data_IF_969484523034
#
_entry.id   IF_969484523034
#
_cell.length_a   1.000
_cell.length_b   1.000
_cell.length_c   1.000
_cell.angle_alpha   90.00
_cell.angle_beta   90.00
_cell.angle_gamma   90.00
#
_symmetry.space_group_name_H-M   'P 1'
#
loop_
_entity.id
_entity.type
_entity.pdbx_description
1 polymer ?
#
# COMPACT_ATOMS: atom_id res chain seq x y z
N UNK A 1 5.49 1.62 -5.81
CA UNK A 1 5.21 0.00 -6.32
C UNK A 1 4.73 0.02 -8.02
N UNK A 2 5.19 -1.57 -8.51
CA UNK A 2 4.54 -1.37 -9.85
C UNK A 2 2.95 -2.63 -9.76
N UNK A 3 2.35 -2.44 -10.02
CA UNK A 3 1.40 -3.33 -10.18
C UNK A 3 1.04 -3.87 -11.56
N UNK A 4 0.66 -4.89 -12.30
CA UNK A 4 0.30 -5.23 -13.78
C UNK A 4 -0.83 -6.32 -13.40
N UNK A 5 -2.11 -6.15 -13.51
CA UNK A 5 -2.93 -7.50 -13.94
C UNK A 5 -2.71 -8.13 -14.95
N UNK A 6 -2.37 -9.09 -15.46
CA UNK A 6 -2.21 -9.72 -16.85
C UNK A 6 -3.20 -9.31 -17.73
N UNK A 7 -4.23 -8.91 -17.32
CA UNK A 7 -5.42 -8.81 -18.04
C UNK A 7 -5.66 -7.10 -18.21
N UNK A 8 -4.57 -6.81 -17.44
CA UNK A 8 -4.93 -4.86 -18.01
C UNK A 8 -5.90 -4.42 -17.60
N UNK A 9 -6.43 -4.88 -16.30
CA UNK A 9 -7.73 -4.45 -15.70
C UNK A 9 -7.54 -3.67 -14.60
N UNK A 10 -8.57 -2.56 -14.07
CA UNK A 10 -7.99 -1.62 -13.55
C UNK A 10 -8.04 -2.19 -11.78
N UNK A 11 -6.70 -1.93 -10.82
CA UNK A 11 -6.67 -2.28 -9.70
C UNK A 11 -7.06 -1.60 -9.18
N UNK A 12 -7.54 -2.20 -8.15
CA UNK A 12 -7.88 -1.26 -6.53
C UNK A 12 -7.22 -1.99 -5.47
N UNK A 13 -6.10 -0.71 -4.77
CA UNK A 13 -5.16 -1.12 -3.40
C UNK A 13 -5.88 -0.98 -1.99
N UNK A 14 -5.75 -1.82 -1.44
CA UNK A 14 -5.52 -0.98 -0.53
C UNK A 14 -3.92 -1.84 0.64
N UNK A 15 -4.02 -1.01 1.68
CA UNK A 15 -2.90 -1.27 2.70
C UNK A 15 -2.96 -1.02 4.19
N UNK A 16 -2.81 -2.38 4.75
CA UNK A 16 -2.44 -2.44 6.29
C UNK A 16 -1.10 -2.51 6.85
N UNK A 17 -1.23 -2.08 8.10
CA UNK A 17 0.26 -1.84 8.58
C UNK A 17 0.37 -0.15 8.51
N UNK A 18 -0.27 0.29 7.70
CA UNK A 18 0.68 1.85 7.45
C UNK A 18 0.61 2.49 8.83
N UNK A 19 1.60 3.90 9.04
CA UNK A 19 1.72 3.94 10.25
C UNK A 19 0.50 5.25 10.23
N UNK A 20 0.39 6.00 11.16
CA UNK A 20 -0.95 6.71 11.59
C UNK A 20 -0.65 7.98 10.70
N UNK A 21 -1.22 8.60 10.13
CA UNK A 21 -1.47 9.70 9.45
C UNK A 21 -1.11 9.32 7.50
N UNK A 22 -0.59 7.98 7.52
CA UNK A 22 -1.00 7.69 5.91
C UNK A 22 -2.03 7.13 5.82
N UNK A 23 -2.28 7.05 4.57
CA UNK A 23 -3.67 6.37 3.68
C UNK A 23 -3.11 6.19 2.43
N UNK A 24 -3.44 4.88 2.30
CA UNK A 24 -3.23 4.63 0.40
C UNK A 24 -4.72 4.80 -0.26
N UNK A 25 -4.45 5.40 -1.66
CA UNK A 25 -5.60 5.69 -2.66
C UNK A 25 -6.12 4.15 -3.13
N UNK A 26 -7.24 3.60 -3.90
CA UNK A 26 -7.54 3.03 -4.54
C UNK A 26 -6.70 3.01 -5.97
N UNK A 27 -6.33 3.64 -6.31
CA UNK A 27 -4.56 4.05 -7.79
C UNK A 27 -3.29 3.44 -6.85
N UNK A 28 -3.19 3.01 -5.70
CA UNK A 28 -2.11 2.16 -4.95
C UNK A 28 -1.09 3.94 -4.65
N UNK A 29 -1.75 5.14 -4.31
CA UNK A 29 -1.16 6.07 -4.10
C UNK A 29 -1.21 6.59 -2.50
N UNK A 30 0.20 5.87 -1.68
CA UNK A 30 0.30 6.21 0.16
C UNK A 30 0.54 7.97 -0.25
N UNK A 31 0.00 8.48 0.86
CA UNK A 31 -0.02 9.92 0.96
C UNK A 31 -0.39 10.21 2.35
N UNK A 32 -0.16 11.84 3.35
CA UNK A 32 -0.39 11.92 4.25
C UNK A 32 0.90 12.30 4.91
N UNK A 33 1.25 12.39 6.35
CA UNK A 33 2.46 12.15 6.88
C UNK A 33 2.22 11.78 8.11
N UNK A 34 3.83 10.89 8.44
CA UNK A 34 3.23 10.07 9.46
C UNK A 34 4.18 10.56 11.00
N UNK A 35 3.26 10.67 11.62
CA UNK A 35 3.31 11.32 12.91
C UNK A 35 4.41 10.66 14.21
N UNK A 36 4.57 9.36 13.86
CA UNK A 36 5.24 9.16 14.97
C UNK A 36 6.69 7.99 13.82
N UNK A 37 7.55 8.20 14.20
CA UNK A 37 8.97 7.30 13.56
C UNK A 37 9.26 6.03 14.37
N UNK A 38 9.54 5.27 14.01
CA UNK A 38 9.21 3.99 13.86
C UNK A 38 9.73 2.62 12.73
N UNK A 39 9.28 0.99 12.83
CA UNK A 39 9.62 0.06 11.84
C UNK A 39 8.11 -0.17 11.81
N UNK A 40 7.53 0.17 10.49
CA UNK A 40 5.95 -0.38 10.27
C UNK A 40 5.98 -1.18 9.30
N UNK A 41 5.38 -2.46 9.27
CA UNK A 41 5.74 -3.73 8.17
C UNK A 41 4.03 -3.13 7.71
N UNK A 42 4.27 -2.43 6.75
CA UNK A 42 3.12 -2.16 5.67
C UNK A 42 3.06 -3.71 4.66
N UNK A 43 1.23 -3.42 4.62
CA UNK A 43 1.09 -4.96 3.77
C UNK A 43 0.04 -4.20 2.37
N UNK A 44 0.31 -4.42 1.41
CA UNK A 44 -0.56 -3.26 0.66
C UNK A 44 -1.01 -5.18 -0.31
N UNK A 45 -2.35 -4.53 -0.76
CA UNK A 45 -3.26 -5.69 -1.16
C UNK A 45 -3.81 -4.73 -2.41
N UNK A 46 -3.27 -5.44 -3.76
CA UNK A 46 -3.59 -5.45 -5.27
C UNK A 46 -4.85 -6.12 -5.12
N UNK A 47 -6.14 -5.87 -5.88
CA UNK A 47 -7.44 -6.55 -6.46
C UNK A 47 -7.70 -5.99 -7.36
N UNK A 48 -7.79 -7.01 -8.31
CA UNK A 48 -8.19 -6.41 -9.93
C UNK A 48 -9.87 -6.49 -9.67
N UNK A 49 -10.78 -6.25 -10.71
CA UNK A 49 -12.00 -6.76 -11.06
C UNK A 49 -12.84 -7.98 -11.18
N UNK A 50 -11.42 -8.92 -11.62
CA UNK A 50 -11.74 -9.96 -11.69
C UNK A 50 -12.13 -10.83 -10.34
N UNK A 51 -11.70 -10.26 -9.53
CA UNK A 51 -11.14 -10.96 -8.22
C UNK A 51 -10.21 -11.65 -7.16
N UNK A 52 -8.97 -11.56 -8.63
CA UNK A 52 -7.90 -12.02 -8.71
C UNK A 52 -6.99 -11.25 -7.25
N UNK A 53 -6.50 -11.24 -6.16
CA UNK A 53 -5.58 -10.27 -5.26
C UNK A 53 -3.89 -11.07 -5.83
N UNK A 54 -3.14 -9.74 -5.29
CA UNK A 54 -1.89 -9.97 -4.97
C UNK A 54 -1.48 -8.94 -4.41
N UNK A 55 -0.83 -9.29 -3.02
CA UNK A 55 -0.01 -9.13 -1.37
C UNK A 55 1.08 -8.61 -1.75
N UNK A 56 1.53 -7.83 -1.00
CA UNK A 56 3.27 -7.56 -0.92
C UNK A 56 3.45 -6.92 0.43
N UNK A 57 4.03 -7.45 1.64
CA UNK A 57 4.35 -6.80 2.56
C UNK A 57 6.20 -6.47 2.83
N UNK A 58 6.18 -4.82 3.23
CA UNK A 58 7.65 -4.22 2.94
C UNK A 58 7.81 -3.54 4.29
N UNK A 59 9.17 -3.73 4.58
CA UNK A 59 8.76 -2.60 5.90
C UNK A 59 8.86 -1.60 5.32
N UNK A 60 8.89 -0.36 6.08
CA UNK A 60 8.38 0.96 6.09
C UNK A 60 9.23 1.13 7.58
N UNK A 61 10.40 1.98 7.75
CA UNK A 61 10.77 2.76 8.69
C UNK A 61 11.19 3.97 8.14
N UNK A 62 10.41 4.54 9.35
CA UNK A 62 10.29 6.55 9.44
C UNK A 62 10.99 6.46 10.43
N UNK A 63 12.56 7.33 9.84
CA UNK A 63 13.20 7.58 10.94
C UNK A 63 13.53 9.33 11.32
N UNK A 64 13.17 10.22 12.81
CA UNK A 64 13.27 11.20 13.23
C UNK A 64 14.39 12.10 12.16
N UNK A 65 14.44 12.93 11.77
CA UNK A 65 15.31 13.49 11.39
C UNK A 65 15.32 14.85 12.76
#
# INVERSE_FOLDING_TARGET
MRASSSAGLPLTFTATGLPTGLTISSSGNITGTPTRAGAYQVTVTAKDTSGATGSTTFRYDIQSW
#
